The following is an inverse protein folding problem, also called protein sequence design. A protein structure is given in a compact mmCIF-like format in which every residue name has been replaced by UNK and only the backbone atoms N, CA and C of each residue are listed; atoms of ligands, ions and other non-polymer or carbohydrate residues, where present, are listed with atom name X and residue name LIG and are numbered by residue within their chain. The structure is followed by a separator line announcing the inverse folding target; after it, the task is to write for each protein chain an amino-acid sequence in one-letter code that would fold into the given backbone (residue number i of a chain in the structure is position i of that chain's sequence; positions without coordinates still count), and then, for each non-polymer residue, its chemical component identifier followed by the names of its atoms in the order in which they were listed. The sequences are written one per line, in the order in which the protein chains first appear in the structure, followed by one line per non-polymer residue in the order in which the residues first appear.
data_IF_990568312640
#
_entry.id   IF_990568312640
#
_cell.length_a   1.000
_cell.length_b   1.000
_cell.length_c   1.000
_cell.angle_alpha   90.00
_cell.angle_beta   90.00
_cell.angle_gamma   90.00
#
_symmetry.space_group_name_H-M   'P 1'
#
loop_
_entity.id
_entity.type
_entity.pdbx_description
1 polymer ?
#
# COMPACT_ATOMS: atom_id res chain seq x y z
N UNK A 1 -3.75 -29.47 3.52
CA UNK A 1 -5.34 -29.84 3.04
C UNK A 1 -5.89 -28.58 3.70
N UNK A 2 -6.73 -28.73 4.40
CA UNK A 2 -6.90 -27.42 5.51
C UNK A 2 -6.51 -25.89 5.24
N UNK A 3 -5.53 -26.06 5.30
CA UNK A 3 -4.81 -24.43 4.56
C UNK A 3 -4.70 -23.90 3.16
N UNK A 4 -4.83 -25.12 2.71
CA UNK A 4 -5.04 -24.89 0.85
C UNK A 4 -6.31 -24.71 0.63
N UNK A 5 -7.08 -24.83 1.27
CA UNK A 5 -8.53 -24.60 0.93
C UNK A 5 -9.28 -23.70 1.66
N UNK A 6 -8.76 -23.16 2.71
CA UNK A 6 -8.46 -21.85 2.97
C UNK A 6 -8.61 -21.12 2.09
N UNK A 7 -7.13 -20.75 1.87
CA UNK A 7 -6.60 -19.59 0.64
C UNK A 7 -7.20 -19.71 -0.77
N UNK A 8 -7.83 -21.02 -1.13
CA UNK A 8 -8.69 -20.75 -2.64
C UNK A 8 -9.98 -20.01 -2.57
N UNK A 9 -10.53 -20.37 -0.78
CA UNK A 9 -11.77 -19.26 -0.47
C UNK A 9 -11.71 -17.79 -0.10
N UNK A 10 -10.18 -17.76 0.41
CA UNK A 10 -10.32 -15.84 0.49
C UNK A 10 -9.88 -15.76 -0.91
N UNK A 11 -9.05 -16.02 -1.98
CA UNK A 11 -9.10 -15.47 -3.20
C UNK A 11 -10.58 -15.35 -4.38
N UNK A 12 -10.90 -16.99 -3.69
CA UNK A 12 -12.79 -16.86 -4.60
C UNK A 12 -12.98 -15.44 -4.73
N UNK A 13 -13.39 -14.78 -2.89
CA UNK A 13 -14.48 -14.21 -2.28
C UNK A 13 -13.72 -12.63 -2.59
N UNK A 14 -12.15 -12.94 -2.62
CA UNK A 14 -11.26 -11.61 -3.06
C UNK A 14 -11.92 -10.90 -5.00
N UNK A 15 -12.13 -12.31 -5.33
CA UNK A 15 -12.11 -11.85 -7.09
C UNK A 15 -12.83 -11.71 -7.11
N UNK A 16 -14.20 -12.32 -6.87
CA UNK A 16 -15.46 -12.03 -6.58
C UNK A 16 -15.98 -10.25 -6.41
N UNK A 17 -15.63 -9.64 -5.19
CA UNK A 17 -15.32 -8.32 -4.98
C UNK A 17 -14.81 -7.48 -5.89
N UNK A 18 -13.47 -7.91 -6.48
CA UNK A 18 -12.75 -6.82 -7.45
C UNK A 18 -13.53 -6.82 -8.65
N UNK A 19 -14.18 -7.66 -9.02
CA UNK A 19 -15.04 -7.67 -10.57
C UNK A 19 -16.33 -7.38 -10.32
N UNK A 20 -16.72 -6.80 -9.28
CA UNK A 20 -17.77 -6.12 -8.93
C UNK A 20 -17.63 -5.01 -8.64
N UNK A 21 -18.06 -3.52 -9.12
CA UNK A 21 -17.73 -2.55 -8.54
C UNK A 21 -19.10 -1.61 -7.34
N UNK A 22 -19.71 -2.37 -7.21
CA UNK A 22 -20.85 -2.64 -6.41
C UNK A 22 -20.51 -3.43 -5.16
N UNK A 23 -20.88 -2.92 -4.24
CA UNK A 23 -21.24 -3.85 -2.73
C UNK A 23 -22.01 -4.74 -3.12
N UNK A 24 -21.95 -6.21 -2.22
CA UNK A 24 -22.46 -6.94 -2.29
C UNK A 24 -22.78 -7.71 -1.23
N UNK A 25 -24.11 -8.36 -0.53
CA UNK A 25 -24.33 -9.07 0.47
C UNK A 25 -24.16 -10.56 0.62
N UNK A 26 -23.97 -10.70 1.49
CA UNK A 26 -23.10 -12.47 2.21
C UNK A 26 -24.30 -13.64 0.96
N UNK A 27 -25.37 -13.37 1.00
CA UNK A 27 -26.66 -13.99 -0.01
C UNK A 27 -25.77 -13.94 -1.11
N UNK A 28 -25.73 -12.67 -1.95
CA UNK A 28 -25.28 -12.62 -3.09
C UNK A 28 -23.76 -13.46 -3.41
N UNK A 29 -23.02 -12.90 -2.64
CA UNK A 29 -21.82 -13.77 -2.69
C UNK A 29 -21.51 -15.46 -2.61
N UNK A 30 -22.52 -15.87 -1.68
CA UNK A 30 -22.68 -16.89 -1.07
C UNK A 30 -23.26 -18.26 -2.35
N UNK A 31 -24.38 -17.35 -3.04
CA UNK A 31 -25.27 -17.93 -4.26
C UNK A 31 -24.51 -18.02 -5.64
N UNK A 32 -23.08 -16.88 -5.71
CA UNK A 32 -22.21 -16.75 -7.43
C UNK A 32 -21.08 -17.66 -7.63
N UNK A 33 -20.26 -17.68 -6.08
CA UNK A 33 -19.63 -17.94 -5.86
C UNK A 33 -19.72 -19.90 -5.38
N UNK A 34 -21.45 -20.51 -5.29
CA UNK A 34 -21.61 -21.49 -4.63
C UNK A 34 -21.05 -21.82 -3.06
N UNK A 35 -20.80 -20.95 -2.07
CA UNK A 35 -20.31 -21.49 -0.89
C UNK A 35 -21.10 -20.88 -0.14
N UNK A 36 -21.70 -21.84 0.84
CA UNK A 36 -22.17 -21.87 1.97
C UNK A 36 -22.13 -20.02 3.04
N UNK A 37 -23.44 -19.72 3.29
CA UNK A 37 -23.64 -18.46 3.64
C UNK A 37 -22.54 -18.67 4.91
N UNK A 38 -22.34 -19.57 5.52
CA UNK A 38 -21.96 -19.02 7.03
C UNK A 38 -20.11 -19.22 6.40
N UNK A 39 -19.72 -19.83 5.66
CA UNK A 39 -18.68 -20.27 5.56
C UNK A 39 -17.85 -18.35 4.78
N UNK A 40 -18.73 -18.02 3.63
CA UNK A 40 -18.95 -16.62 3.64
C UNK A 40 -18.48 -15.54 4.23
N UNK A 41 -19.17 -15.55 5.04
CA UNK A 41 -19.28 -14.96 6.34
C UNK A 41 -18.07 -15.03 7.23
N UNK A 42 -17.62 -15.88 7.70
CA UNK A 42 -16.53 -16.39 8.47
C UNK A 42 -14.96 -15.61 7.72
N UNK A 43 -15.25 -15.66 6.21
CA UNK A 43 -13.89 -15.52 5.71
C UNK A 43 -14.11 -13.78 5.74
N UNK A 44 -15.61 -13.14 5.00
CA UNK A 44 -15.40 -11.81 5.09
C UNK A 44 -15.17 -11.20 6.53
N UNK A 45 -15.48 -11.49 7.92
CA UNK A 45 -14.96 -11.05 8.87
C UNK A 45 -13.29 -11.23 8.99
N UNK A 46 -12.57 -12.34 8.76
CA UNK A 46 -11.49 -12.33 8.75
C UNK A 46 -10.61 -11.37 7.41
N UNK A 47 -11.58 -11.69 6.34
CA UNK A 47 -10.96 -10.24 5.76
C UNK A 47 -10.93 -9.01 5.37
N UNK A 48 -12.07 -8.53 6.75
CA UNK A 48 -12.23 -7.37 6.98
C UNK A 48 -11.22 -7.13 8.55
N UNK A 49 -10.84 -8.50 9.03
CA UNK A 49 -9.49 -7.79 10.38
C UNK A 49 -8.53 -7.83 9.72
N UNK A 50 -8.10 -8.02 8.40
CA UNK A 50 -7.09 -8.12 7.61
C UNK A 50 -6.81 -6.89 6.94
N UNK A 51 -8.18 -5.55 7.07
CA UNK A 51 -8.26 -4.53 6.44
C UNK A 51 -8.13 -4.86 4.94
N UNK A 52 -8.94 -6.13 4.22
CA UNK A 52 -8.57 -6.37 2.79
C UNK A 52 -10.59 -5.90 2.35
N UNK A 53 -10.92 -5.96 3.32
CA UNK A 53 -12.64 -5.71 2.83
C UNK A 53 -13.07 -4.80 4.13
N UNK A 54 -14.33 -4.29 3.55
CA UNK A 54 -15.18 -3.18 4.41
C UNK A 54 -16.80 -3.53 4.08
N UNK A 55 -17.12 -3.32 5.70
CA UNK A 55 -18.35 -3.52 5.77
C UNK A 55 -19.40 -2.01 6.28
N UNK A 56 -20.51 -2.13 5.11
CA UNK A 56 -21.52 -0.94 5.44
C UNK A 56 -22.99 -1.90 5.62
N UNK A 57 -22.65 -0.65 7.06
CA UNK A 57 -24.84 -1.22 6.82
C UNK A 57 -25.72 0.00 5.95
N UNK A 58 -26.88 -0.67 5.62
CA UNK A 58 -27.86 0.00 4.63
C UNK A 58 -29.12 -0.46 5.00
N UNK A 59 -30.06 0.09 6.44
CA UNK A 59 -30.73 -0.26 7.07
C UNK A 59 -30.29 -1.44 7.84
N UNK A 60 -31.11 -2.80 7.32
CA UNK A 60 -30.45 -3.86 8.00
C UNK A 60 -29.77 -4.87 7.09
N UNK A 61 -29.61 -4.13 6.24
CA UNK A 61 -28.74 -4.93 5.24
C UNK A 61 -27.44 -4.58 5.40
N UNK A 62 -26.59 -6.08 5.01
CA UNK A 62 -24.72 -6.15 5.40
C UNK A 62 -24.53 -5.76 4.18
N UNK A 63 -23.59 -5.08 3.48
CA UNK A 63 -22.99 -5.10 2.25
C UNK A 63 -21.24 -5.24 2.60
N UNK A 64 -20.54 -5.72 1.69
CA UNK A 64 -19.39 -6.28 1.50
C UNK A 64 -18.75 -5.45 0.47
N UNK A 65 -17.57 -4.58 0.54
CA UNK A 65 -16.94 -4.76 -0.74
C UNK A 65 -14.98 -4.44 0.20
N UNK A 66 -14.39 -4.22 -1.44
CA UNK A 66 -13.01 -4.41 -1.03
C UNK A 66 -12.91 -3.13 -0.48
N UNK A 67 -11.73 -3.20 0.95
CA UNK A 67 -11.57 -1.90 1.01
C UNK A 67 -10.84 -0.75 0.44
N UNK A 68 -11.29 0.07 -0.21
CA UNK A 68 -10.93 0.90 -0.94
C UNK A 68 -9.96 1.32 -0.18
N UNK A 69 -8.77 0.76 -0.38
CA UNK A 69 -7.44 1.40 -0.65
C UNK A 69 -7.22 1.82 -1.25
N UNK A 70 -7.15 3.55 -1.69
CA UNK A 70 -7.06 4.84 -2.99
C UNK A 70 -5.72 3.81 -3.15
N UNK A 71 -5.00 3.29 -2.90
CA UNK A 71 -3.63 2.56 -2.79
C UNK A 71 -3.58 1.44 -3.96
N UNK A 72 -3.33 1.65 -5.10
CA UNK A 72 -2.65 1.09 -5.65
C UNK A 72 -1.26 0.85 -5.74
N UNK A 73 -1.00 -0.12 -5.49
CA UNK A 73 0.37 -0.40 -4.67
C UNK A 73 1.22 -0.98 -5.64
N UNK A 74 0.50 -0.70 -7.01
CA UNK A 74 1.61 -1.18 -8.34
C UNK A 74 1.79 0.84 -9.17
N UNK A 75 1.15 1.62 -8.42
CA UNK A 75 1.14 2.70 -8.69
C UNK A 75 1.28 4.01 -8.02
N UNK A 76 1.39 3.60 -6.66
CA UNK A 76 1.47 4.29 -5.17
C UNK A 76 2.24 3.61 -4.09
N UNK A 77 3.39 4.21 -3.76
CA UNK A 77 3.59 3.87 -2.38
C UNK A 77 3.68 4.86 -1.55
N UNK A 78 3.94 4.59 -0.09
CA UNK A 78 3.98 5.06 0.85
C UNK A 78 5.07 5.13 1.89
N UNK A 79 5.84 5.79 2.07
CA UNK A 79 6.88 5.64 3.31
C UNK A 79 7.09 6.45 4.58
N UNK A 80 7.45 6.29 5.55
CA UNK A 80 7.30 7.16 6.75
C UNK A 80 8.50 6.86 7.20
N UNK A 81 9.41 7.75 7.27
CA UNK A 81 11.03 8.09 7.63
C UNK A 81 11.28 8.94 9.16
N UNK A 82 12.02 8.58 9.95
CA UNK A 82 12.46 9.46 10.71
C UNK A 82 13.22 10.96 10.66
N UNK A 83 13.72 11.68 11.61
CA UNK A 83 14.67 12.26 11.19
C UNK A 83 16.08 12.80 10.37
N UNK A 84 16.46 11.56 10.58
CA UNK A 84 17.91 11.20 10.05
C UNK A 84 17.15 10.69 8.68
N UNK A 85 16.07 10.40 7.75
CA UNK A 85 15.88 10.13 6.82
C UNK A 85 15.75 8.74 6.57
N UNK A 86 16.02 7.78 7.30
CA UNK A 86 15.57 6.36 7.42
C UNK A 86 14.29 6.07 7.30
N UNK A 87 14.11 5.31 6.97
CA UNK A 87 12.49 4.24 6.71
C UNK A 87 12.20 3.52 7.65
N UNK A 88 11.41 4.12 8.52
CA UNK A 88 10.43 3.20 8.98
C UNK A 88 9.53 2.51 8.86
N UNK A 89 8.53 2.87 8.22
CA UNK A 89 8.02 2.21 7.45
C UNK A 89 7.64 2.30 5.80
N UNK A 90 7.60 1.34 5.38
CA UNK A 90 7.40 1.57 3.78
C UNK A 90 6.20 0.89 3.31
N UNK A 91 4.98 1.11 2.61
CA UNK A 91 4.24 0.16 1.90
C UNK A 91 3.79 0.97 0.20
N UNK A 92 3.27 0.03 -0.29
CA UNK A 92 3.47 -0.34 -2.04
C UNK A 92 4.28 -0.54 -2.53
N UNK A 93 5.09 -1.00 -2.29
CA UNK A 93 6.71 -1.65 -2.83
C UNK A 93 6.73 -2.23 -4.01
N UNK A 94 5.49 -2.67 -4.51
CA UNK A 94 5.27 -3.74 -5.39
C UNK A 94 5.47 -3.78 -6.46
N UNK A 95 5.30 -2.10 -7.33
CA UNK A 95 5.72 -1.55 -8.59
C UNK A 95 7.52 -1.55 -8.27
N UNK A 96 8.00 -1.13 -7.29
CA UNK A 96 9.60 -1.88 -6.90
C UNK A 96 10.23 -3.18 -7.08
N UNK A 97 9.08 -3.90 -6.81
CA UNK A 97 9.79 -5.47 -6.79
C UNK A 97 9.82 -5.70 -8.33
N UNK A 98 9.42 -5.13 -9.51
CA UNK A 98 10.18 -5.40 -10.49
C UNK A 98 11.50 -5.33 -10.52
N UNK A 99 12.16 -4.40 -9.90
CA UNK A 99 13.60 -3.97 -9.88
C UNK A 99 14.56 -4.54 -9.03
N UNK A 100 13.39 -5.60 -8.23
CA UNK A 100 14.11 -6.21 -7.07
C UNK A 100 13.92 -6.47 -5.35
N UNK A 101 13.41 -4.87 -5.57
CA UNK A 101 13.21 -4.46 -3.81
C UNK A 101 11.57 -4.89 -3.02
N UNK A 102 12.55 -5.05 -2.22
CA UNK A 102 10.70 -5.60 -0.96
C UNK A 102 10.99 -4.18 0.39
N UNK A 103 9.73 -4.57 0.76
CA UNK A 103 9.54 -3.22 2.27
C UNK A 103 11.41 -3.73 2.86
N UNK A 104 11.35 -4.79 3.17
CA UNK A 104 12.82 -4.88 3.99
C UNK A 104 13.44 -4.24 3.43
N UNK A 105 14.11 -3.92 2.44
CA UNK A 105 15.06 -3.72 1.48
C UNK A 105 15.59 -1.74 1.97
N UNK A 106 14.48 -1.54 2.32
CA UNK A 106 14.21 0.00 2.80
C UNK A 106 14.67 0.16 4.40
N UNK A 107 13.91 -0.99 5.34
CA UNK A 107 13.64 -0.84 6.50
C UNK A 107 14.90 -0.24 7.41
N UNK A 108 14.70 0.58 8.09
CA UNK A 108 15.99 1.43 8.73
C UNK A 108 17.07 2.23 7.92
N UNK A 109 16.96 1.98 6.82
CA UNK A 109 17.99 2.72 5.95
C UNK A 109 17.57 4.00 5.26
N UNK A 110 18.31 4.77 5.04
CA UNK A 110 17.59 5.90 3.71
C UNK A 110 17.68 5.37 2.14
N UNK A 111 16.88 6.13 1.44
CA UNK A 111 16.99 5.51 0.31
C UNK A 111 18.65 5.17 -0.37
N UNK A 112 19.71 5.92 -0.32
CA UNK A 112 20.81 6.17 -1.06
C UNK A 112 21.70 4.71 -0.22
N UNK A 113 21.55 4.17 0.82
CA UNK A 113 21.48 3.19 1.67
C UNK A 113 20.84 2.28 1.35
N UNK A 114 19.53 2.35 0.26
CA UNK A 114 19.18 0.98 0.30
C UNK A 114 19.38 0.47 -1.10
N UNK A 115 19.33 1.63 -2.27
CA UNK A 115 19.81 1.33 -3.24
C UNK A 115 20.88 2.05 -4.01
N UNK A 116 21.72 2.82 -3.52
CA UNK A 116 22.96 3.23 -4.23
C UNK A 116 22.58 4.93 -4.18
N UNK A 117 24.04 4.94 -4.43
CA UNK A 117 24.16 6.80 -3.92
C UNK A 117 23.65 7.48 -4.91
N UNK A 118 23.34 7.42 -6.32
CA UNK A 118 22.49 7.95 -7.05
C UNK A 118 21.05 7.84 -6.79
N UNK A 119 20.66 7.41 -5.97
CA UNK A 119 19.22 8.21 -4.96
C UNK A 119 19.33 9.28 -3.73
N UNK A 120 20.76 9.50 -3.32
CA UNK A 120 21.15 10.40 -2.23
C UNK A 120 20.37 11.64 -2.81
N UNK A 121 19.78 11.96 -3.96
CA UNK A 121 18.86 13.51 -4.17
C UNK A 121 17.67 13.23 -3.73
N UNK A 122 17.13 11.95 -3.09
CA UNK A 122 15.79 11.39 -2.83
C UNK A 122 15.74 11.67 -1.35
N UNK A 123 17.13 11.37 -0.58
CA UNK A 123 16.95 11.71 0.63
C UNK A 123 17.35 13.30 1.16
N UNK A 124 17.82 13.73 0.48
CA UNK A 124 18.22 15.48 0.43
C UNK A 124 16.97 16.13 0.73
N UNK A 125 15.99 15.52 -0.21
CA UNK A 125 14.45 16.28 -0.10
C UNK A 125 13.45 15.83 1.09
N UNK A 126 13.96 14.57 1.55
CA UNK A 126 13.41 13.85 2.36
C UNK A 126 13.78 14.91 3.73
N UNK A 127 15.33 15.47 4.01
CA UNK A 127 15.90 15.73 5.18
C UNK A 127 15.78 17.59 4.90
N UNK A 128 15.81 18.12 3.90
CA UNK A 128 14.96 19.13 3.12
C UNK A 128 13.70 19.53 4.23
N UNK A 129 12.82 18.75 3.86
CA UNK A 129 11.29 18.64 4.50
C UNK A 129 11.40 18.89 5.83
N UNK A 130 12.46 17.98 6.82
CA UNK A 130 12.27 17.64 8.15
C UNK A 130 12.82 19.39 9.01
N UNK A 131 13.65 19.59 8.03
CA UNK A 131 15.27 20.74 8.21
C UNK A 131 13.71 22.36 7.45
N UNK A 132 12.91 22.04 7.02
CA UNK A 132 11.85 23.62 6.48
C UNK A 132 11.00 23.44 7.01
N UNK A 133 10.50 22.52 7.58
CA UNK A 133 8.68 21.71 7.88
C UNK A 133 7.83 21.79 6.63
N UNK A 134 8.51 22.63 5.29
CA UNK A 134 7.84 22.89 4.11
C UNK A 134 7.84 21.42 3.33
N UNK A 135 7.06 21.20 2.67
CA UNK A 135 6.74 19.95 1.74
C UNK A 135 7.81 20.35 0.78
N UNK A 136 8.13 19.29 0.29
CA UNK A 136 9.29 19.19 -0.72
C UNK A 136 8.91 17.93 -1.89
N UNK A 137 9.50 17.83 -3.19
CA UNK A 137 9.20 16.92 -4.04
C UNK A 137 10.18 16.30 -4.78
N UNK A 138 10.27 14.60 -4.65
CA UNK A 138 11.88 14.25 -5.72
C UNK A 138 11.34 14.10 -6.73
N UNK A 139 12.17 13.98 -8.13
CA UNK A 139 11.71 13.13 -9.27
C UNK A 139 12.82 11.94 -9.74
N UNK A 140 12.51 11.22 -9.59
CA UNK A 140 13.44 10.13 -9.56
C UNK A 140 13.09 8.73 -11.24
N UNK A 141 14.26 8.47 -11.89
CA UNK A 141 13.91 7.35 -12.83
C UNK A 141 14.65 6.57 -12.24
N UNK A 142 13.78 5.41 -11.89
CA UNK A 142 14.23 3.92 -11.50
C UNK A 142 14.83 3.13 -12.75
N UNK A 143 15.58 2.17 -13.21
CA UNK A 143 15.95 1.64 -14.41
C UNK A 143 16.66 0.54 -13.82
N UNK A 144 16.41 -0.36 -14.37
CA UNK A 144 17.41 -2.10 -14.84
C UNK A 144 17.30 -2.34 -16.46
N UNK A 145 17.82 -3.58 -16.57
CA UNK A 145 17.70 -3.87 -18.11
C UNK A 145 17.01 -4.11 -18.52
N UNK A 146 15.43 -4.54 -17.96
CA UNK A 146 14.21 -4.54 -18.64
C UNK A 146 13.01 -3.65 -18.07
N UNK A 147 13.29 -2.86 -17.17
CA UNK A 147 12.29 -1.56 -16.55
C UNK A 147 12.67 -0.47 -16.48
N UNK A 148 12.06 0.64 -16.86
CA UNK A 148 12.29 1.79 -16.88
C UNK A 148 11.21 2.94 -15.95
N UNK A 149 10.88 2.86 -14.92
CA UNK A 149 10.18 3.69 -14.04
C UNK A 149 10.17 5.23 -13.77
N UNK A 150 9.32 6.35 -14.03
CA UNK A 150 9.40 7.43 -12.96
C UNK A 150 8.66 7.42 -11.82
N UNK A 151 9.41 7.51 -10.65
CA UNK A 151 8.82 7.79 -9.44
C UNK A 151 8.67 9.45 -9.10
N UNK A 152 7.34 9.66 -8.69
CA UNK A 152 7.45 11.60 -8.07
C UNK A 152 7.08 11.28 -6.92
N UNK A 153 8.21 11.43 -5.69
CA UNK A 153 7.75 11.36 -4.31
C UNK A 153 7.56 12.95 -3.86
N UNK A 154 6.40 12.68 -3.12
CA UNK A 154 5.72 13.85 -2.32
C UNK A 154 6.20 13.89 -1.07
N UNK A 155 7.43 15.07 0.22
CA UNK A 155 7.76 14.37 1.30
C UNK A 155 6.42 15.48 2.03
N UNK A 156 6.08 15.28 3.21
CA UNK A 156 5.13 15.81 4.03
C UNK A 156 6.16 16.06 5.67
N UNK A 157 5.96 17.15 6.32
CA UNK A 157 6.65 16.82 7.52
C UNK A 157 5.98 15.77 8.50
N UNK A 158 5.93 15.32 9.00
CA UNK A 158 5.74 14.24 10.67
C UNK A 158 5.85 15.07 11.98
N UNK A 159 4.28 15.29 12.10
CA UNK A 159 4.59 15.64 13.05
C UNK A 159 4.02 14.83 14.64
N UNK A 160 5.01 14.94 16.18
CA UNK A 160 4.00 14.34 17.21
C UNK A 160 3.35 15.58 17.42
N UNK A 161 2.63 14.42 18.57
CA UNK A 161 1.82 15.42 19.45
C UNK A 161 1.50 16.99 20.09
N UNK A 162 2.83 17.12 20.14
CA UNK A 162 3.58 18.56 20.62
C UNK A 162 4.15 19.26 19.79
N UNK A 163 3.60 19.07 18.14
CA UNK A 163 4.24 19.53 17.28
C UNK A 163 5.28 19.81 16.75
N UNK A 164 6.25 18.78 17.09
CA UNK A 164 7.70 18.84 16.97
C UNK A 164 7.80 17.81 15.94
N UNK A 165 8.73 18.12 14.47
CA UNK A 165 8.34 17.06 13.62
C UNK A 165 9.63 16.04 14.21
N UNK A 166 9.13 15.28 13.47
CA UNK A 166 9.64 13.25 14.07
C UNK A 166 10.11 12.83 12.97
N UNK A 167 10.31 13.46 11.62
CA UNK A 167 10.96 12.74 10.30
C UNK A 167 9.38 13.10 9.29
N UNK A 168 9.72 12.31 8.09
CA UNK A 168 8.54 12.87 6.86
C UNK A 168 7.47 11.59 6.60
N UNK A 169 6.33 12.16 5.88
CA UNK A 169 5.44 10.99 5.38
C UNK A 169 5.66 11.55 3.86
N UNK A 170 5.76 10.01 3.18
CA UNK A 170 5.80 10.30 1.87
C UNK A 170 5.20 9.76 0.74
N UNK A 171 4.50 10.09 -0.44
CA UNK A 171 3.66 9.86 -1.28
C UNK A 171 4.51 9.67 -2.30
N UNK A 172 4.91 8.15 -3.12
CA UNK A 172 5.42 8.34 -4.13
C UNK A 172 4.10 7.78 -5.26
N UNK A 173 4.53 8.09 -6.38
CA UNK A 173 3.81 8.43 -7.48
C UNK A 173 4.47 7.28 -8.89
N UNK A 174 4.16 6.28 -9.44
CA UNK A 174 4.84 5.22 -10.26
C UNK A 174 4.50 5.09 -11.30
N UNK A 175 5.02 5.79 -12.52
CA UNK A 175 4.39 5.88 -13.93
C UNK A 175 5.48 4.68 -14.99
N UNK A 176 5.47 3.96 -15.19
CA UNK A 176 5.70 2.99 -16.37
C UNK A 176 6.22 4.24 -17.94
N UNK A 177 7.56 3.98 -18.12
CA UNK A 177 8.05 4.40 -19.07
C UNK A 177 8.41 3.59 -19.98
N UNK A 178 7.46 3.65 -21.42
CA UNK A 178 7.38 2.54 -22.33
C UNK A 178 8.80 2.50 -22.73
#
# INVERSE_FOLDING_TARGET
MAKELNAKIESKIMDYLKKRSEQSSITEISRDLDIGRNTVAKYLELLKFQGLVEQRSIGQAKLWSLTHTPFNSEKYGVSIRDKEGRHVYSYGAKALSKFGFSEETFQGKTTSEALGEEYSDVDVKALETVNTMQPTVSHKTYKTNKHSSKVTQYFFPNFNENNKVIGTISFAVISEIK
#
